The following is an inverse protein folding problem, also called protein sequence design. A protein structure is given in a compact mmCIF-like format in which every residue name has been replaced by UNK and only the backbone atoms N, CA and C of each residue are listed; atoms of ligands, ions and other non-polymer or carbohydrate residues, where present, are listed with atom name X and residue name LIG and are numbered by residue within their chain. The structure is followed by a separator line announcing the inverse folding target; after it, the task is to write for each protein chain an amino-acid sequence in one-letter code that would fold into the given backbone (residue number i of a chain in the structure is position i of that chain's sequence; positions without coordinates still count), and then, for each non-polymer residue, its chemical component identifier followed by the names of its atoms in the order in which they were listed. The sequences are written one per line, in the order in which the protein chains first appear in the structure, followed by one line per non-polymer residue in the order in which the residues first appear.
data_IF_726207242830
#
_entry.id   IF_726207242830
#
_cell.length_a   1.000
_cell.length_b   1.000
_cell.length_c   1.000
_cell.angle_alpha   90.00
_cell.angle_beta   90.00
_cell.angle_gamma   90.00
#
_symmetry.space_group_name_H-M   'P 1'
#
loop_
_entity.id
_entity.type
_entity.pdbx_description
1 polymer ?
#
# COMPACT_ATOMS: atom_id res chain seq x y z
N UNK A 1 0.85 15.34 -21.25
CA UNK A 1 1.23 15.25 -19.59
C UNK A 1 0.27 16.31 -19.31
N UNK A 2 -0.20 15.68 -18.14
CA UNK A 2 -1.15 16.71 -17.25
C UNK A 2 -0.89 17.92 -16.49
N UNK A 3 -1.22 19.26 -16.92
CA UNK A 3 -0.81 20.31 -16.29
C UNK A 3 -0.19 20.34 -14.59
N UNK A 4 0.97 20.85 -14.02
CA UNK A 4 1.57 20.54 -13.20
C UNK A 4 0.98 21.93 -12.47
N UNK A 5 0.64 22.09 -10.85
CA UNK A 5 0.75 23.21 -9.99
C UNK A 5 1.50 23.22 -8.91
N UNK A 6 2.15 24.13 -8.54
CA UNK A 6 3.02 24.27 -7.62
C UNK A 6 2.22 24.23 -6.41
N UNK A 7 0.90 24.37 -6.47
CA UNK A 7 0.20 24.33 -5.18
C UNK A 7 -0.54 22.97 -4.96
N UNK A 8 -0.33 21.85 -5.88
CA UNK A 8 -1.03 20.51 -6.13
C UNK A 8 -0.40 19.87 -4.54
N UNK A 9 -1.56 19.18 -3.79
CA UNK A 9 -1.46 18.60 -2.49
C UNK A 9 -0.76 17.24 -2.49
N UNK A 10 -0.82 16.82 -4.02
CA UNK A 10 -0.15 15.65 -3.98
C UNK A 10 1.11 15.14 -3.38
N UNK A 11 1.10 13.87 -2.85
CA UNK A 11 2.73 14.04 -2.03
C UNK A 11 2.68 12.20 -2.24
N UNK A 12 3.95 11.69 -2.04
CA UNK A 12 4.42 10.38 -1.60
C UNK A 12 4.27 10.28 -0.06
N UNK A 13 3.95 9.35 0.49
CA UNK A 13 3.93 9.14 2.20
C UNK A 13 4.31 8.01 2.29
N UNK A 14 5.63 7.66 3.06
CA UNK A 14 6.01 6.47 3.74
C UNK A 14 6.91 6.65 5.38
N UNK A 15 7.15 5.27 5.52
CA UNK A 15 7.86 4.96 6.85
C UNK A 15 9.49 5.90 7.00
N UNK A 16 9.19 6.17 8.08
CA UNK A 16 10.23 7.33 8.69
C UNK A 16 11.46 6.27 9.19
N UNK A 17 11.10 4.83 10.31
CA UNK A 17 11.46 3.88 10.64
C UNK A 17 10.60 2.24 10.31
N UNK A 18 11.44 1.63 11.16
CA UNK A 18 10.92 0.22 11.17
C UNK A 18 10.72 -0.13 10.09
N UNK A 19 10.51 0.03 8.49
CA UNK A 19 10.64 -0.59 7.78
C UNK A 19 11.72 -1.59 7.16
N UNK A 20 11.37 -2.11 5.91
CA UNK A 20 12.60 -3.15 5.20
C UNK A 20 13.85 -1.90 4.82
N UNK A 21 13.65 -0.49 4.69
CA UNK A 21 14.95 0.25 4.33
C UNK A 21 16.17 0.76 5.57
N UNK A 22 15.18 0.74 6.73
CA UNK A 22 15.46 0.71 7.80
C UNK A 22 16.25 -0.29 8.60
N UNK A 23 15.25 -1.02 8.71
CA UNK A 23 16.07 -2.33 9.02
C UNK A 23 16.63 -3.35 8.39
N UNK A 24 17.25 -3.02 7.46
CA UNK A 24 18.13 -3.68 6.35
C UNK A 24 19.71 -3.82 7.10
N UNK A 25 20.00 -5.38 6.95
CA UNK A 25 21.90 -5.54 7.09
C UNK A 25 21.64 -6.46 6.31
N UNK A 26 23.29 -6.24 5.45
CA UNK A 26 23.98 -7.15 4.60
C UNK A 26 24.95 -8.05 4.88
N UNK A 27 25.31 -8.93 4.32
CA UNK A 27 26.43 -9.95 4.50
C UNK A 27 27.07 -10.49 3.07
N UNK A 28 28.47 -10.51 3.05
CA UNK A 28 29.07 -10.77 1.91
C UNK A 28 29.70 -11.75 2.14
N UNK A 29 29.24 -13.62 1.65
CA UNK A 29 29.81 -14.59 1.98
C UNK A 29 31.57 -14.25 1.47
N UNK A 30 32.42 -14.85 2.55
CA UNK A 30 34.03 -15.04 1.84
C UNK A 30 33.92 -15.91 1.09
N UNK A 31 33.29 -16.96 1.54
CA UNK A 31 33.53 -18.89 0.67
C UNK A 31 32.03 -19.05 0.40
N UNK A 32 32.35 -20.19 -0.09
CA UNK A 32 31.02 -20.86 -0.31
C UNK A 32 30.78 -21.77 1.20
N UNK A 33 29.54 -21.41 1.46
CA UNK A 33 28.80 -21.84 2.59
C UNK A 33 27.59 -21.67 2.77
N UNK A 34 26.97 -22.43 3.82
CA UNK A 34 25.69 -23.29 4.26
C UNK A 34 25.17 -21.93 5.53
N UNK A 35 24.09 -21.31 5.72
CA UNK A 35 23.50 -20.67 6.81
C UNK A 35 21.77 -21.24 7.22
N UNK A 36 21.51 -20.98 8.31
CA UNK A 36 19.94 -21.42 8.77
C UNK A 36 19.56 -20.07 9.21
N UNK A 37 18.13 -19.77 9.11
CA UNK A 37 17.46 -18.76 9.24
C UNK A 37 16.72 -19.53 10.61
N UNK A 38 16.58 -18.83 11.43
CA UNK A 38 16.23 -19.04 12.73
C UNK A 38 15.00 -17.96 13.40
N UNK A 39 14.11 -18.40 14.09
CA UNK A 39 13.56 -17.33 15.17
C UNK A 39 13.67 -17.83 16.70
N UNK A 40 14.12 -16.87 17.35
CA UNK A 40 14.00 -17.27 19.09
C UNK A 40 13.05 -16.43 19.81
N UNK A 41 12.40 -16.85 19.66
CA UNK A 41 10.97 -16.51 20.54
C UNK A 41 11.79 -15.70 22.37
N UNK A 42 10.36 -15.56 22.72
CA UNK A 42 10.55 -14.70 24.23
C UNK A 42 10.86 -15.38 25.06
N UNK A 43 10.87 -16.80 25.03
CA UNK A 43 11.15 -17.75 25.85
C UNK A 43 12.15 -18.80 25.67
N UNK A 44 13.05 -18.08 24.46
CA UNK A 44 14.14 -18.34 24.39
C UNK A 44 14.29 -20.19 23.62
N UNK A 45 12.83 -20.33 23.04
CA UNK A 45 12.90 -21.40 22.02
C UNK A 45 13.31 -21.13 20.24
N UNK A 46 13.95 -21.94 20.25
CA UNK A 46 14.32 -22.13 18.98
C UNK A 46 13.60 -22.20 18.09
N UNK A 47 12.95 -21.26 16.58
CA UNK A 47 11.62 -21.61 15.29
C UNK A 47 12.64 -21.79 13.98
N UNK A 48 13.26 -22.64 13.64
CA UNK A 48 14.40 -22.72 12.19
C UNK A 48 12.88 -22.60 11.41
N UNK A 49 13.33 -21.60 10.44
CA UNK A 49 12.04 -20.42 9.82
C UNK A 49 12.77 -21.18 7.80
N UNK A 50 14.10 -21.64 8.20
CA UNK A 50 14.61 -22.09 6.47
C UNK A 50 16.20 -22.83 7.18
N UNK A 51 16.67 -23.78 6.69
CA UNK A 51 17.62 -25.25 7.34
C UNK A 51 18.64 -24.82 5.80
N UNK A 52 19.61 -24.74 5.71
CA UNK A 52 20.68 -25.03 4.54
C UNK A 52 20.81 -24.16 3.70
N UNK A 53 20.33 -22.97 3.68
CA UNK A 53 20.85 -21.85 2.49
C UNK A 53 21.90 -21.83 2.27
N UNK A 54 22.14 -22.37 1.48
CA UNK A 54 23.36 -22.27 0.56
C UNK A 54 23.83 -20.25 -0.24
N UNK A 55 25.12 -20.64 0.05
CA UNK A 55 25.42 -19.26 -0.22
C UNK A 55 26.57 -19.34 -0.94
N UNK A 56 27.03 -18.77 -2.46
CA UNK A 56 28.50 -19.28 -3.31
C UNK A 56 28.93 -17.82 -2.46
N UNK A 57 30.78 -18.25 -2.60
CA UNK A 57 31.41 -17.30 -2.54
C UNK A 57 31.65 -15.80 -3.28
N UNK A 58 31.24 -14.59 -2.40
CA UNK A 58 30.76 -12.76 -3.21
C UNK A 58 29.51 -12.97 -2.63
N UNK A 59 28.73 -14.03 -2.98
CA UNK A 59 27.05 -13.39 -2.56
C UNK A 59 26.64 -12.99 -1.42
N UNK A 60 25.94 -12.12 -1.46
CA UNK A 60 24.89 -11.03 -1.04
C UNK A 60 24.24 -11.69 -0.28
N UNK A 61 23.89 -11.28 1.10
CA UNK A 61 22.76 -11.62 1.76
C UNK A 61 21.80 -10.88 2.47
N UNK A 62 20.94 -10.40 1.87
CA UNK A 62 20.32 -9.06 2.80
C UNK A 62 19.30 -9.25 3.80
N UNK A 63 19.13 -9.53 4.90
CA UNK A 63 17.98 -9.59 6.03
C UNK A 63 17.34 -8.19 6.79
N UNK A 64 16.13 -8.35 6.56
CA UNK A 64 15.35 -7.01 7.03
C UNK A 64 14.23 -7.68 7.52
N UNK A 65 13.44 -6.84 8.21
CA UNK A 65 11.87 -6.89 8.33
C UNK A 65 11.19 -5.60 8.43
N UNK A 66 9.76 -5.59 8.37
CA UNK A 66 8.79 -4.25 8.58
C UNK A 66 8.01 -5.19 10.06
N UNK A 67 8.26 -3.73 10.96
CA UNK A 67 7.56 -3.52 12.30
C UNK A 67 6.36 -3.25 12.09
N UNK A 68 5.32 -4.23 12.31
CA UNK A 68 3.83 -4.27 12.27
C UNK A 68 3.19 -3.20 12.83
N UNK A 69 3.94 -2.79 14.19
CA UNK A 69 3.64 -1.60 15.29
C UNK A 69 3.61 -0.62 14.52
N UNK A 70 5.19 -0.30 13.53
CA UNK A 70 5.39 0.97 13.05
C UNK A 70 4.28 1.52 11.61
N UNK A 71 4.10 -0.20 11.49
CA UNK A 71 2.91 -0.65 9.97
C UNK A 71 1.83 0.52 10.35
N UNK A 72 1.12 -0.40 11.23
CA UNK A 72 -0.12 0.49 11.44
C UNK A 72 -0.55 1.41 12.23
N UNK A 73 0.83 2.63 12.91
CA UNK A 73 0.72 3.96 13.89
C UNK A 73 0.83 4.57 12.06
N UNK A 74 2.18 4.08 11.32
CA UNK A 74 2.11 5.29 10.39
C UNK A 74 0.75 5.00 9.15
N UNK A 75 -0.10 3.61 9.30
CA UNK A 75 -1.06 3.94 8.47
C UNK A 75 -2.21 5.02 8.80
N UNK A 76 -2.51 4.65 10.03
CA UNK A 76 -3.55 5.48 11.11
C UNK A 76 -3.33 6.83 11.02
N UNK A 77 -1.90 7.22 10.61
CA UNK A 77 -1.39 8.89 10.97
C UNK A 77 -1.63 9.08 9.43
N UNK A 78 -1.75 8.38 8.32
CA UNK A 78 -1.64 8.96 6.90
C UNK A 78 -3.14 8.90 6.45
N UNK A 79 -4.21 7.76 6.30
CA UNK A 79 -5.30 8.31 6.94
C UNK A 79 -5.69 9.24 7.41
N UNK A 80 -5.76 9.85 8.88
CA UNK A 80 -5.93 11.20 9.04
C UNK A 80 -5.29 11.97 8.69
N UNK A 81 -4.21 12.48 8.15
CA UNK A 81 -3.34 13.40 7.48
C UNK A 81 -4.45 13.30 6.34
N UNK A 82 -4.98 12.44 5.57
CA UNK A 82 -5.13 12.62 3.83
C UNK A 82 -6.59 13.26 4.77
N UNK A 83 -7.18 13.11 5.62
CA UNK A 83 -8.63 13.45 5.83
C UNK A 83 -8.11 15.07 5.90
N UNK A 84 -7.73 15.36 6.91
CA UNK A 84 -7.18 16.80 7.07
C UNK A 84 -7.04 17.75 6.49
N UNK A 85 -6.16 16.98 4.82
CA UNK A 85 -6.02 17.54 3.85
C UNK A 85 -6.98 17.71 2.49
N UNK A 86 -7.61 17.00 2.58
CA UNK A 86 -8.94 16.77 2.22
C UNK A 86 -8.18 16.16 0.44
N UNK A 87 -7.51 14.72 0.45
CA UNK A 87 -6.70 14.27 -0.31
C UNK A 87 -7.29 13.03 -0.62
N UNK A 88 -7.00 12.52 -1.80
CA UNK A 88 -7.76 10.99 -1.94
C UNK A 88 -6.40 10.23 -1.02
N UNK A 89 -6.61 9.23 -0.41
CA UNK A 89 -5.90 8.19 0.24
C UNK A 89 -5.75 7.01 -0.53
N UNK A 90 -4.53 6.90 -1.45
CA UNK A 90 -3.97 6.07 -2.01
C UNK A 90 -3.01 4.89 -1.77
N UNK A 91 -3.04 3.63 -1.72
CA UNK A 91 -2.21 2.83 -1.73
C UNK A 91 -1.40 2.04 -3.00
N UNK A 92 -0.19 2.13 -2.95
CA UNK A 92 0.14 1.61 -3.71
C UNK A 92 1.66 0.57 -3.79
N UNK A 93 1.00 -0.48 -4.30
CA UNK A 93 1.69 -1.94 -3.69
C UNK A 93 1.75 -2.93 -5.08
N UNK A 94 2.90 -4.05 -4.81
CA UNK A 94 3.17 -4.63 -6.09
C UNK A 94 2.49 -6.30 -6.08
N UNK A 95 1.80 -6.66 -4.91
CA UNK A 95 0.85 -7.61 -4.55
C UNK A 95 1.03 -8.74 -5.38
N UNK A 96 0.96 -8.60 -6.45
CA UNK A 96 0.90 -10.41 -7.78
C UNK A 96 2.67 -10.75 -7.75
N UNK A 97 3.51 -9.78 -7.48
CA UNK A 97 5.22 -9.88 -7.53
C UNK A 97 5.31 -10.70 -6.35
N UNK A 98 4.71 -9.72 -5.69
CA UNK A 98 5.21 -9.86 -3.74
C UNK A 98 4.04 -10.56 -2.98
N UNK A 99 4.39 -11.62 -3.42
CA UNK A 99 3.31 -12.78 -2.82
C UNK A 99 2.80 -13.02 -1.52
N UNK A 100 3.96 -12.61 -1.06
CA UNK A 100 4.08 -12.63 0.67
C UNK A 100 3.98 -11.40 1.54
N UNK A 101 4.61 -10.81 1.10
CA UNK A 101 5.01 -9.36 1.98
C UNK A 101 3.67 -8.43 1.86
N UNK A 102 3.03 -8.25 0.37
CA UNK A 102 2.44 -7.03 -0.14
C UNK A 102 1.05 -7.19 0.28
N UNK A 103 0.51 -8.61 -0.17
CA UNK A 103 -0.73 -8.93 0.52
C UNK A 103 -1.14 -8.50 2.31
N UNK A 104 -0.03 -8.89 2.86
CA UNK A 104 -0.19 -8.78 4.87
C UNK A 104 0.06 -7.00 4.44
N UNK A 105 0.57 -6.39 3.92
CA UNK A 105 1.24 -5.05 4.35
C UNK A 105 -0.65 -4.48 3.57
N UNK A 106 -1.39 -4.77 2.86
CA UNK A 106 -2.54 -4.72 2.06
C UNK A 106 -3.35 -4.55 2.84
N UNK A 107 -3.71 -6.29 3.52
CA UNK A 107 -4.59 -6.38 4.46
C UNK A 107 -4.79 -5.61 5.86
N UNK A 108 -3.62 -4.74 6.10
CA UNK A 108 -3.04 -3.94 7.25
C UNK A 108 -4.00 -2.33 7.05
N UNK A 109 -3.58 -1.97 5.54
CA UNK A 109 -4.50 -0.83 5.02
C UNK A 109 -6.08 -1.14 5.60
N UNK A 110 -6.28 -2.03 4.88
CA UNK A 110 -7.74 -2.47 4.64
C UNK A 110 -7.98 -2.04 6.07
N UNK A 111 -7.66 -3.33 7.06
CA UNK A 111 -8.23 -3.04 8.80
C UNK A 111 -8.27 -1.91 9.46
N UNK A 112 -7.10 -1.21 9.28
CA UNK A 112 -6.69 0.27 9.28
C UNK A 112 -8.16 0.93 8.85
N UNK A 113 -8.19 1.11 7.55
CA UNK A 113 -9.15 2.08 7.40
C UNK A 113 -10.33 1.64 7.76
N UNK A 114 -10.92 0.57 7.52
CA UNK A 114 -12.05 -0.05 8.26
C UNK A 114 -12.50 -0.37 9.66
N UNK A 115 -11.31 0.15 10.08
CA UNK A 115 -11.03 0.00 11.88
C UNK A 115 -12.24 -0.54 12.78
N UNK A 116 -13.18 0.14 12.87
CA UNK A 116 -14.80 0.71 13.41
C UNK A 116 -15.30 -0.73 12.58
N UNK A 117 -15.44 -1.24 11.70
CA UNK A 117 -16.16 -2.20 11.12
C UNK A 117 -15.63 -3.80 12.03
N UNK A 118 -14.46 -3.67 11.99
CA UNK A 118 -13.64 -4.86 12.71
C UNK A 118 -13.66 -5.06 13.69
N UNK A 119 -13.81 -3.70 14.70
CA UNK A 119 -13.39 -3.80 15.86
C UNK A 119 -15.13 -4.63 16.38
N UNK A 120 -16.45 -3.79 15.61
CA UNK A 120 -17.81 -4.59 15.75
C UNK A 120 -17.82 -5.56 15.23
N UNK A 121 -17.26 -6.35 14.28
CA UNK A 121 -17.98 -7.66 13.08
C UNK A 121 -16.90 -8.25 13.24
N UNK A 122 -16.01 -8.20 14.03
CA UNK A 122 -14.51 -9.67 14.19
C UNK A 122 -14.95 -11.02 14.19
N UNK A 123 -16.23 -10.75 15.15
CA UNK A 123 -16.76 -12.57 15.42
C UNK A 123 -17.38 -12.80 13.77
N UNK A 124 -18.06 -12.33 13.52
CA UNK A 124 -19.04 -12.26 12.10
C UNK A 124 -18.00 -12.71 10.99
N UNK A 125 -16.95 -12.00 10.95
CA UNK A 125 -15.60 -12.45 9.78
C UNK A 125 -14.99 -13.14 9.85
N UNK A 126 -14.78 -14.03 11.44
CA UNK A 126 -13.83 -14.71 11.70
C UNK A 126 -14.28 -16.10 11.32
N UNK A 127 -15.86 -16.56 11.76
CA UNK A 127 -16.81 -16.88 11.18
C UNK A 127 -16.77 -16.89 9.76
N UNK A 128 -16.99 -16.29 8.91
CA UNK A 128 -17.13 -16.47 7.20
C UNK A 128 -15.94 -16.38 7.00
N UNK A 129 -14.77 -16.56 7.75
CA UNK A 129 -13.26 -16.74 7.27
C UNK A 129 -12.86 -15.82 6.34
N UNK A 130 -13.20 -14.59 6.46
CA UNK A 130 -12.69 -13.48 6.40
C UNK A 130 -10.86 -12.65 6.28
N UNK A 131 -10.56 -13.19 4.72
CA UNK A 131 -8.89 -12.88 4.60
C UNK A 131 -8.78 -11.30 3.80
N UNK A 132 -8.71 -10.31 4.34
CA UNK A 132 -8.51 -8.63 3.47
C UNK A 132 -7.39 -8.76 2.97
N UNK A 133 -6.27 -9.82 2.77
CA UNK A 133 -5.27 -9.79 2.49
C UNK A 133 -5.53 -10.05 1.07
N UNK A 134 -6.49 -10.36 0.67
CA UNK A 134 -7.20 -10.85 -0.55
C UNK A 134 -7.96 -9.38 -1.09
N UNK A 135 -7.79 -8.72 -0.13
CA UNK A 135 -9.22 -7.55 -0.89
C UNK A 135 -10.31 -7.37 0.01
N UNK A 136 -10.75 -5.44 -0.13
CA UNK A 136 -11.63 -5.84 0.92
C UNK A 136 -12.61 -6.12 0.04
N UNK A 137 -13.55 -5.76 -1.30
CA UNK A 137 -14.17 -6.17 -2.55
C UNK A 137 -13.91 -7.72 -2.57
N UNK A 138 -12.77 -8.04 -2.72
CA UNK A 138 -11.81 -9.41 -3.81
C UNK A 138 -12.40 -10.50 -2.26
N UNK A 139 -12.53 -10.18 -1.23
CA UNK A 139 -12.72 -11.21 -0.04
C UNK A 139 -13.87 -10.77 1.10
N UNK A 140 -13.99 -9.90 1.54
CA UNK A 140 -14.67 -9.02 2.58
C UNK A 140 -16.41 -9.18 2.00
N UNK A 141 -16.99 -8.12 1.17
CA UNK A 141 -17.80 -7.83 0.30
C UNK A 141 -18.58 -9.13 -0.06
N UNK A 142 -17.57 -9.68 -1.26
CA UNK A 142 -17.83 -11.00 -1.81
C UNK A 142 -18.47 -12.17 -0.47
N UNK A 143 -18.02 -12.46 0.54
CA UNK A 143 -18.61 -13.35 1.42
C UNK A 143 -19.68 -12.76 2.37
N UNK A 144 -19.88 -11.30 2.05
CA UNK A 144 -21.30 -10.61 2.57
C UNK A 144 -22.88 -11.48 2.12
N UNK A 145 -22.95 -12.28 1.34
CA UNK A 145 -23.87 -13.00 0.65
C UNK A 145 -24.28 -14.21 1.56
N UNK A 146 -23.60 -14.75 2.39
CA UNK A 146 -23.80 -15.80 3.14
C UNK A 146 -24.03 -15.55 4.15
N UNK A 147 -24.21 -14.72 4.54
CA UNK A 147 -25.25 -13.67 5.93
C UNK A 147 -27.03 -14.09 5.57
N UNK A 148 -27.76 -13.45 6.91
CA UNK A 148 -28.77 -13.44 6.92
C UNK A 148 -28.74 -11.72 6.14
N UNK A 149 -30.44 -11.52 5.62
CA UNK A 149 -29.89 -10.08 4.90
C UNK A 149 -29.75 -8.71 5.63
N UNK A 150 -30.66 -9.10 7.10
CA UNK A 150 -30.47 -8.19 8.12
C UNK A 150 -28.81 -7.79 8.69
N UNK A 151 -28.29 -8.61 8.87
CA UNK A 151 -26.97 -8.74 9.24
C UNK A 151 -26.36 -8.17 8.67
N UNK A 152 -26.52 -8.95 6.68
CA UNK A 152 -25.80 -8.28 5.77
C UNK A 152 -26.23 -6.25 5.62
N UNK A 153 -27.21 -6.15 5.65
CA UNK A 153 -27.52 -5.11 5.74
C UNK A 153 -26.71 -3.97 6.65
N UNK A 154 -27.04 -3.93 7.73
CA UNK A 154 -26.23 -3.47 9.03
C UNK A 154 -24.87 -3.61 8.34
N UNK A 155 -24.13 -3.97 7.98
CA UNK A 155 -22.84 -4.49 7.73
C UNK A 155 -22.37 -3.34 6.56
N UNK A 156 -23.36 -3.55 5.84
CA UNK A 156 -23.28 -2.36 4.66
C UNK A 156 -23.25 -1.03 5.22
N UNK A 157 -24.58 -1.12 5.97
CA UNK A 157 -24.55 0.67 6.43
C UNK A 157 -23.62 1.07 7.31
N UNK A 158 -22.73 -0.16 7.84
CA UNK A 158 -21.41 0.50 9.00
C UNK A 158 -20.16 0.61 8.08
N UNK A 159 -20.04 0.02 6.66
CA UNK A 159 -19.15 0.55 5.65
C UNK A 159 -19.28 1.63 4.98
N UNK A 160 -20.61 1.94 5.09
CA UNK A 160 -21.02 3.26 4.13
C UNK A 160 -20.86 4.37 4.93
N UNK A 161 -21.03 4.57 6.89
CA UNK A 161 -20.45 5.36 7.19
C UNK A 161 -18.97 5.30 7.34
N UNK A 162 -18.22 4.33 7.35
CA UNK A 162 -16.71 4.59 7.36
C UNK A 162 -16.62 5.43 5.74
N UNK A 163 -16.81 4.97 5.14
CA UNK A 163 -16.82 6.29 4.04
C UNK A 163 -17.38 7.89 4.15
N UNK A 164 -18.17 7.88 4.72
CA UNK A 164 -18.47 9.14 4.62
C UNK A 164 -17.86 9.51 5.96
N UNK A 165 -16.93 9.65 6.67
CA UNK A 165 -16.13 10.20 8.39
C UNK A 165 -14.42 9.84 7.91
N UNK A 166 -14.42 8.88 7.29
CA UNK A 166 -12.79 8.59 6.49
C UNK A 166 -12.45 9.34 5.38
N UNK A 167 -11.06 9.40 5.25
CA UNK A 167 -10.96 10.67 3.51
C UNK A 167 -11.01 9.68 2.40
N UNK A 168 -11.60 10.02 1.58
CA UNK A 168 -11.86 9.61 0.10
C UNK A 168 -10.87 8.32 -0.69
N UNK A 169 -11.14 7.61 -0.93
CA UNK A 169 -10.04 6.91 -1.95
C UNK A 169 -9.95 6.88 -2.93
N UNK A 170 -8.82 6.58 -3.88
CA UNK A 170 -8.82 6.56 -4.90
C UNK A 170 -9.41 5.15 -5.66
N UNK A 171 -10.33 5.67 -6.63
CA UNK A 171 -10.87 4.23 -7.16
C UNK A 171 -10.23 3.88 -8.68
N UNK A 172 -10.49 2.53 -8.41
CA UNK A 172 -10.10 2.02 -9.98
C UNK A 172 -10.92 1.92 -11.28
N UNK A 173 -12.90 1.95 -10.57
CA UNK A 173 -13.75 2.46 -11.14
C UNK A 173 -14.82 3.11 -10.43
N UNK A 174 -15.07 4.14 -10.57
CA UNK A 174 -15.43 5.00 -9.89
C UNK A 174 -17.20 4.41 -10.32
N UNK A 175 -17.82 4.31 -11.46
CA UNK A 175 -19.03 3.91 -11.79
C UNK A 175 -19.49 2.49 -11.36
N UNK A 176 -18.90 1.43 -10.74
CA UNK A 176 -18.74 0.36 -10.06
C UNK A 176 -18.46 0.29 -8.53
N UNK A 177 -18.09 1.68 -8.15
CA UNK A 177 -17.41 2.05 -6.79
C UNK A 177 -16.10 1.06 -6.28
N UNK A 178 -16.03 0.66 -7.28
CA UNK A 178 -14.10 -0.18 -6.67
C UNK A 178 -13.40 0.61 -6.28
N UNK A 179 -12.93 0.78 -5.10
CA UNK A 179 -11.93 0.97 -4.66
C UNK A 179 -10.68 1.06 -4.72
N UNK A 180 -9.35 1.72 -4.70
CA UNK A 180 -7.86 1.37 -4.14
C UNK A 180 -7.81 0.11 -3.15
N UNK A 181 -9.17 0.28 -2.48
CA UNK A 181 -8.99 -1.31 -1.43
C UNK A 181 -9.36 -2.08 -1.65
N UNK A 182 -10.47 -2.68 -3.00
CA UNK A 182 -10.88 -3.63 -3.50
C UNK A 182 -10.24 -4.71 -3.64
N UNK A 183 -9.25 -4.64 -4.55
CA UNK A 183 -8.46 -6.19 -4.53
C UNK A 183 -6.77 -5.65 -4.51
N UNK A 184 -6.37 -6.51 -4.03
CA UNK A 184 -4.68 -6.10 -4.14
C UNK A 184 -3.47 -5.98 -5.31
N UNK A 185 -4.35 -6.45 -6.28
CA UNK A 185 -3.52 -6.69 -7.39
C UNK A 185 -3.82 -5.00 -8.60
N UNK A 186 -5.19 -4.48 -8.09
CA UNK A 186 -5.98 -3.55 -9.05
C UNK A 186 -5.08 -2.20 -9.52
N UNK A 187 -4.13 -1.62 -7.58
CA UNK A 187 -3.29 -0.98 -8.42
C UNK A 187 -1.65 -1.58 -8.04
N UNK A 188 -1.17 -1.20 -9.13
CA UNK A 188 0.26 -1.74 -9.29
C UNK A 188 1.52 -0.83 -9.06
N UNK A 189 2.37 -0.17 -8.27
CA UNK A 189 3.02 1.01 -7.59
C UNK A 189 3.86 1.13 -9.35
N UNK A 190 4.18 0.24 -10.02
CA UNK A 190 5.10 0.45 -11.44
C UNK A 190 4.40 1.38 -12.53
N UNK A 191 3.19 0.91 -12.67
CA UNK A 191 1.83 1.06 -13.36
C UNK A 191 1.38 2.81 -12.74
N UNK A 192 1.13 2.14 -11.61
CA UNK A 192 -0.14 3.31 -11.40
C UNK A 192 0.65 4.98 -10.62
N UNK A 193 2.14 4.55 -10.40
CA UNK A 193 2.66 5.57 -9.83
C UNK A 193 3.23 6.33 -11.24
N UNK A 194 3.50 6.19 -12.41
CA UNK A 194 2.97 6.84 -13.68
C UNK A 194 2.43 7.63 -14.08
N UNK A 195 1.51 6.52 -13.45
CA UNK A 195 0.44 7.39 -14.53
C UNK A 195 -0.76 8.27 -13.71
N UNK A 196 -0.25 8.08 -12.40
CA UNK A 196 -0.80 9.20 -11.61
C UNK A 196 0.03 10.67 -11.82
N UNK A 197 1.60 10.83 -11.69
CA UNK A 197 2.20 11.22 -11.83
C UNK A 197 1.68 12.35 -13.61
N UNK A 198 1.72 11.32 -14.25
CA UNK A 198 1.28 12.03 -15.93
C UNK A 198 0.02 12.75 -15.25
N UNK A 199 -0.85 12.27 -14.73
CA UNK A 199 -1.98 12.99 -14.49
C UNK A 199 -2.16 14.25 -13.47
N UNK A 200 -1.15 15.01 -13.44
CA UNK A 200 -1.34 16.19 -12.85
C UNK A 200 -0.41 16.15 -11.39
N UNK A 201 -0.45 14.61 -11.20
CA UNK A 201 -0.39 14.29 -9.27
C UNK A 201 -1.64 13.82 -9.36
N UNK A 202 -2.49 13.17 -9.89
CA UNK A 202 -3.93 13.23 -9.11
C UNK A 202 -4.44 11.78 -9.62
N UNK A 203 -5.44 11.13 -9.10
CA UNK A 203 -6.47 10.24 -9.23
C UNK A 203 -7.88 10.38 -9.69
N UNK A 204 -8.25 9.49 -9.72
CA UNK A 204 -9.71 9.68 -9.83
C UNK A 204 -10.73 9.49 -8.61
N UNK A 205 -11.48 10.15 -8.20
CA UNK A 205 -12.52 9.98 -6.76
C UNK A 205 -13.38 9.96 -7.28
N UNK A 206 -14.86 9.26 -5.92
CA UNK A 206 -15.83 8.61 -6.22
C UNK A 206 -16.87 9.20 -7.81
N UNK A 207 -16.79 10.48 -7.63
CA UNK A 207 -17.42 10.99 -8.73
C UNK A 207 -16.41 11.06 -9.88
N UNK A 208 -15.70 9.87 -10.17
CA UNK A 208 -15.16 10.27 -11.30
C UNK A 208 -14.24 11.54 -11.79
N UNK A 209 -13.74 12.06 -11.09
CA UNK A 209 -13.13 13.17 -11.62
C UNK A 209 -11.88 13.14 -11.01
N UNK A 210 -10.70 14.32 -11.38
CA UNK A 210 -9.18 13.93 -11.12
C UNK A 210 -8.96 14.95 -9.76
N UNK A 211 -8.28 13.91 -8.70
CA UNK A 211 -7.90 14.91 -7.85
C UNK A 211 -6.34 14.69 -7.03
N UNK A 212 -6.07 15.58 -6.51
CA UNK A 212 -4.86 15.60 -5.58
C UNK A 212 -5.08 14.38 -4.84
N UNK A 213 -4.17 13.75 -4.41
CA UNK A 213 -3.61 12.58 -4.01
C UNK A 213 -2.59 12.36 -3.06
N UNK A 214 -2.42 11.75 -1.38
CA UNK A 214 -1.54 10.90 -0.76
C UNK A 214 -1.14 9.70 -1.47
N UNK A 215 -0.15 9.58 -2.28
CA UNK A 215 0.34 8.45 -2.89
C UNK A 215 1.27 7.16 -1.55
N UNK A 216 0.89 6.29 -0.59
CA UNK A 216 0.85 5.67 0.06
C UNK A 216 2.01 4.98 -0.47
N UNK A 217 3.55 4.37 0.19
CA UNK A 217 4.04 3.96 0.00
C UNK A 217 4.60 3.41 1.25
N UNK A 218 4.36 1.96 1.97
CA UNK A 218 5.07 2.26 3.08
C UNK A 218 6.36 2.07 3.28
N UNK A 219 7.06 1.34 2.44
CA UNK A 219 8.49 0.88 2.40
C UNK A 219 9.45 1.95 1.85
N UNK A 220 10.61 2.64 2.34
CA UNK A 220 11.26 3.76 2.08
C UNK A 220 12.13 3.31 1.05
N UNK A 221 12.25 2.02 0.58
CA UNK A 221 13.80 1.67 -0.70
C UNK A 221 13.47 2.64 -1.19
N UNK A 222 12.19 2.94 -2.23
CA UNK A 222 12.16 2.88 -3.92
C UNK A 222 10.96 4.40 -3.51
N UNK A 223 9.74 4.79 -2.61
CA UNK A 223 9.50 5.59 -2.14
C UNK A 223 9.98 7.02 -2.81
N UNK A 224 11.45 7.50 -2.32
CA UNK A 224 11.82 8.71 -2.81
C UNK A 224 11.89 9.05 -4.10
N UNK A 225 12.16 8.11 -5.31
CA UNK A 225 11.94 8.35 -6.44
C UNK A 225 10.84 8.93 -6.81
N UNK A 226 10.02 8.65 -6.89
CA UNK A 226 8.89 9.64 -6.70
C UNK A 226 8.22 10.72 -6.39
N UNK A 227 8.63 10.82 -5.06
CA UNK A 227 8.30 11.57 -4.28
C UNK A 227 9.34 12.77 -4.96
N UNK A 228 10.57 12.81 -5.03
CA UNK A 228 11.36 13.60 -6.07
C UNK A 228 10.72 14.06 -7.38
N UNK A 229 10.03 13.15 -8.05
CA UNK A 229 9.59 13.18 -9.14
C UNK A 229 8.58 14.28 -8.81
N UNK A 230 7.59 14.06 -8.51
CA UNK A 230 6.53 14.80 -7.88
C UNK A 230 6.73 16.45 -7.42
N UNK A 231 7.68 16.22 -6.71
CA UNK A 231 8.51 17.67 -6.07
C UNK A 231 8.99 18.64 -6.95
N UNK A 232 9.52 17.96 -8.50
CA UNK A 232 10.19 18.26 -9.43
C UNK A 232 9.32 18.90 -10.34
N UNK A 233 8.34 17.82 -10.85
CA UNK A 233 6.65 18.87 -11.39
C UNK A 233 6.13 19.56 -10.83
N UNK A 234 6.13 19.41 -9.36
CA UNK A 234 5.18 20.51 -9.20
C UNK A 234 5.97 22.32 -9.33
N UNK A 235 7.66 22.19 -9.21
CA UNK A 235 8.31 23.27 -9.52
C UNK A 235 8.61 23.73 -10.41
N UNK A 236 8.68 22.89 -11.77
CA UNK A 236 9.18 22.97 -13.14
C UNK A 236 8.22 22.67 -14.09
N UNK A 237 6.75 22.47 -13.48
CA UNK A 237 5.65 21.44 -15.08
C UNK A 237 6.09 20.70 -14.73
N UNK A 238 4.77 20.15 -15.85
CA UNK A 238 5.16 18.45 -16.82
C UNK A 238 6.15 18.84 -17.63
N UNK A 239 6.92 16.97 -17.49
CA UNK A 239 7.97 17.09 -18.95
C UNK A 239 7.18 17.31 -19.85
N UNK A 240 8.21 18.01 -20.65
CA UNK A 240 8.44 18.19 -22.14
C UNK A 240 8.18 16.79 -23.05
N UNK A 241 7.17 16.40 -24.05
CA UNK A 241 8.31 15.11 -24.42
C UNK A 241 8.33 15.96 -26.38
N UNK A 242 8.61 17.08 -26.79
CA UNK A 242 9.17 17.56 -27.81
C UNK A 242 10.48 17.83 -27.52
N UNK A 243 11.29 18.30 -26.77
CA UNK A 243 12.54 18.55 -26.45
C UNK A 243 13.62 17.59 -26.70
N UNK A 244 12.89 16.13 -26.59
CA UNK A 244 13.61 14.79 -27.28
C UNK A 244 14.04 14.78 -28.60
N UNK A 245 12.85 14.78 -29.47
CA UNK A 245 13.09 15.52 -30.96
C UNK A 245 14.20 16.14 -31.39
N UNK A 246 14.52 16.89 -30.60
CA UNK A 246 15.59 18.09 -31.29
C UNK A 246 17.27 17.47 -31.01
N UNK A 247 17.20 16.45 -30.23
CA UNK A 247 18.87 15.89 -29.61
C UNK A 247 19.10 14.78 -30.42
N UNK A 248 18.10 14.10 -31.46
CA UNK A 248 17.71 12.89 -32.37
C UNK A 248 17.57 13.26 -33.85
N UNK A 249 18.03 14.27 -34.12
CA UNK A 249 18.11 14.96 -35.44
C UNK A 249 19.27 15.51 -35.61
#
# INVERSE_FOLDING_TARGET
MGAWSKDSKSHVSTMQHGDFAHNEKSFTASKDTSVTIQLIDKADRTHILKKDLALLKGEILDATYMSKAGLLEFLEEQIDDALEKDVLFSLHMKATMMKVSDPIIFGHAVEVFFKPLFDKYSTVFNKLGVDVNNGFGGDLLSKLHELPELEREEIQDEIRKVLEYRPSLAMVNSDHGITNLHVPSDVIIDASMPAMIRNSGQMWNKDGESQDTKAVIPDSSYAGIYAATIDFCKENGAFDLKLWELYLM
#
